data_IF_768684857212
#
_entry.id   IF_768684857212
#
_cell.length_a   1.000
_cell.length_b   1.000
_cell.length_c   1.000
_cell.angle_alpha   90.00
_cell.angle_beta   90.00
_cell.angle_gamma   90.00
#
_symmetry.space_group_name_H-M   'P 1'
#
loop_
_entity.id
_entity.type
_entity.pdbx_description
1 polymer ?
#
# COMPACT_ATOMS: atom_id res chain seq x y z
N UNK A 1 -0.83 2.83 -2.69
CA UNK A 1 0.05 3.40 -3.22
C UNK A 1 0.20 4.86 -2.39
N UNK A 2 1.65 5.15 -2.93
CA UNK A 2 1.69 6.56 -2.19
C UNK A 2 2.86 7.05 -2.83
N UNK A 3 3.04 8.65 -3.54
CA UNK A 3 3.92 9.09 -4.00
C UNK A 3 3.78 9.26 -5.28
N UNK A 4 4.35 10.00 -6.04
CA UNK A 4 4.15 10.43 -7.90
C UNK A 4 2.96 10.94 -8.01
N UNK A 5 2.69 11.85 -7.31
CA UNK A 5 1.20 12.86 -7.14
C UNK A 5 1.74 14.43 -7.12
N UNK A 6 2.48 14.39 -7.75
CA UNK A 6 2.94 16.54 -6.91
C UNK A 6 3.32 16.93 -8.31
N UNK A 7 3.79 17.93 -8.40
CA UNK A 7 3.39 19.05 -9.57
C UNK A 7 4.21 18.77 -10.30
N UNK A 8 6.03 18.26 -10.45
CA UNK A 8 7.06 17.45 -11.04
C UNK A 8 6.70 16.46 -12.43
N UNK A 9 7.29 16.69 -13.11
CA UNK A 9 7.21 15.92 -14.46
C UNK A 9 7.67 14.11 -14.26
N UNK A 10 8.14 13.74 -13.16
CA UNK A 10 7.99 12.55 -12.79
C UNK A 10 7.33 11.92 -11.53
N UNK A 11 5.75 12.92 -11.29
CA UNK A 11 4.73 12.47 -10.69
C UNK A 11 3.95 12.25 -11.68
N UNK A 12 4.22 10.67 -11.98
CA UNK A 12 3.12 10.30 -13.15
C UNK A 12 2.05 9.24 -12.44
N UNK A 13 1.97 9.15 -11.32
CA UNK A 13 0.92 8.06 -10.08
C UNK A 13 -0.29 8.12 -10.85
N UNK A 14 -1.15 8.85 -11.21
CA UNK A 14 -2.12 9.07 -11.30
C UNK A 14 -2.15 8.76 -13.06
N UNK A 15 -1.94 9.09 -13.85
CA UNK A 15 -1.32 8.79 -15.27
C UNK A 15 -1.84 7.23 -15.43
N UNK A 16 -0.02 6.75 -14.72
CA UNK A 16 0.57 5.12 -14.64
C UNK A 16 -1.14 4.49 -14.22
N UNK A 17 -1.76 4.56 -13.30
CA UNK A 17 -2.79 3.68 -12.88
C UNK A 17 -4.31 4.29 -13.45
N UNK A 18 -4.66 5.25 -14.22
CA UNK A 18 -5.28 5.71 -15.31
C UNK A 18 -5.09 4.80 -16.27
N UNK A 19 -3.99 4.69 -16.83
CA UNK A 19 -3.70 3.52 -17.91
C UNK A 19 -3.76 1.96 -17.80
N UNK A 20 -3.90 2.04 -16.72
CA UNK A 20 -3.50 0.23 -16.14
C UNK A 20 -5.28 0.07 -15.44
N UNK A 21 -5.93 1.01 -14.98
CA UNK A 21 -7.35 0.59 -15.16
C UNK A 21 -8.25 1.13 -15.90
N UNK A 22 -7.59 1.49 -17.67
CA UNK A 22 -8.72 1.90 -18.38
C UNK A 22 -9.38 3.32 -18.23
N UNK A 23 -8.96 4.35 -17.54
CA UNK A 23 -9.89 5.33 -16.40
C UNK A 23 -9.14 6.91 -16.72
N UNK A 24 -8.97 6.49 -18.61
CA UNK A 24 -8.49 7.37 -19.17
C UNK A 24 -9.68 8.40 -19.88
N UNK A 25 -9.35 9.77 -19.71
CA UNK A 25 -8.87 10.69 -19.79
C UNK A 25 -8.68 11.24 -18.73
N UNK A 26 -7.82 12.00 -17.80
CA UNK A 26 -7.64 11.94 -16.21
C UNK A 26 -8.58 13.81 -16.63
N UNK A 27 -8.98 13.78 -15.02
CA UNK A 27 -10.54 15.01 -14.96
C UNK A 27 -10.30 15.62 -14.12
N UNK A 28 -10.22 17.01 -14.02
CA UNK A 28 -9.84 17.99 -12.88
C UNK A 28 -11.03 17.36 -11.73
N UNK A 29 -10.57 17.85 -10.21
CA UNK A 29 -11.54 17.58 -9.78
C UNK A 29 -11.82 19.38 -8.98
N UNK A 30 -13.12 19.87 -8.43
CA UNK A 30 -13.14 21.32 -8.63
C UNK A 30 -13.22 21.23 -6.97
N UNK A 31 -13.17 20.65 -6.07
CA UNK A 31 -12.75 20.79 -4.74
C UNK A 31 -11.87 20.54 -4.26
N UNK A 32 -10.66 19.67 -5.06
CA UNK A 32 -8.99 19.62 -5.02
C UNK A 32 -8.61 21.11 -4.73
N UNK A 33 -9.23 21.12 -6.54
CA UNK A 33 -8.76 23.03 -7.05
C UNK A 33 -9.45 23.90 -5.57
N UNK A 34 -10.44 23.94 -5.30
CA UNK A 34 -11.00 24.86 -4.57
C UNK A 34 -9.88 25.14 -2.72
N UNK A 35 -9.83 23.37 -2.55
CA UNK A 35 -9.00 23.50 -1.20
C UNK A 35 -7.45 23.88 -1.46
N UNK A 36 -7.39 23.55 -2.42
CA UNK A 36 -5.58 23.76 -2.46
C UNK A 36 -5.27 25.79 -2.77
N UNK A 37 -6.48 25.87 -3.46
CA UNK A 37 -6.18 27.86 -3.56
C UNK A 37 -6.57 28.38 -2.37
N UNK A 38 -7.63 27.63 -1.46
CA UNK A 38 -7.68 28.27 -0.27
C UNK A 38 -5.92 27.61 0.72
N UNK A 39 -5.28 26.78 0.71
CA UNK A 39 -4.07 26.46 1.39
C UNK A 39 -3.26 27.41 0.95
N UNK A 40 -3.37 27.66 -0.74
CA UNK A 40 -2.12 28.23 -0.96
C UNK A 40 -2.36 29.74 -0.74
N UNK A 41 -3.17 30.58 -0.59
CA UNK A 41 -3.93 31.75 -0.35
C UNK A 41 -3.26 31.93 1.23
N UNK A 42 -3.59 31.01 2.13
CA UNK A 42 -3.17 30.75 3.42
C UNK A 42 -1.52 30.77 3.75
N UNK A 43 -0.84 30.08 2.96
CA UNK A 43 0.30 29.94 3.28
C UNK A 43 1.35 30.87 2.70
N UNK A 44 1.03 31.54 1.03
CA UNK A 44 1.94 31.69 0.61
C UNK A 44 1.51 33.21 0.00
N UNK A 45 0.77 33.78 0.95
CA UNK A 45 0.14 35.33 0.58
C UNK A 45 0.95 36.09 -0.57
N UNK A 46 2.33 36.22 -0.47
CA UNK A 46 3.24 37.11 -1.05
C UNK A 46 3.71 36.27 -2.46
N UNK A 47 3.24 35.58 -3.17
CA UNK A 47 4.22 34.90 -3.95
C UNK A 47 3.49 34.94 -4.98
N UNK A 48 3.56 35.72 -5.95
CA UNK A 48 3.04 35.68 -7.49
C UNK A 48 3.10 34.55 -7.85
N UNK A 49 1.98 33.90 -8.67
CA UNK A 49 2.15 32.81 -9.21
C UNK A 49 2.33 32.76 -10.43
N UNK A 50 2.92 32.52 -11.57
CA UNK A 50 3.42 32.56 -13.22
C UNK A 50 1.98 31.38 -13.46
N UNK A 51 1.79 31.35 -14.84
CA UNK A 51 0.78 30.60 -15.24
C UNK A 51 1.21 29.42 -15.53
N UNK A 52 2.70 29.15 -15.43
CA UNK A 52 3.09 27.83 -15.23
C UNK A 52 3.34 27.46 -14.12
N UNK A 53 3.35 28.07 -12.61
CA UNK A 53 3.32 27.38 -11.65
C UNK A 53 2.13 26.77 -11.52
N UNK A 54 0.87 27.47 -11.84
CA UNK A 54 -0.47 27.27 -11.24
C UNK A 54 -0.58 26.15 -12.51
N UNK A 55 -0.05 26.06 -13.62
CA UNK A 55 -0.64 24.55 -14.72
C UNK A 55 0.24 23.74 -13.95
N UNK A 56 1.23 23.64 -12.99
CA UNK A 56 1.56 22.58 -12.57
C UNK A 56 1.05 22.16 -11.28
N UNK A 57 0.50 23.32 -10.66
CA UNK A 57 -0.12 23.35 -9.23
C UNK A 57 -1.73 22.31 -9.77
N UNK A 58 -2.11 22.84 -10.52
CA UNK A 58 -3.46 22.28 -10.84
C UNK A 58 -3.16 20.59 -11.70
N UNK A 59 -2.41 20.35 -11.88
CA UNK A 59 -2.00 19.07 -12.74
C UNK A 59 -2.27 17.95 -11.03
N UNK A 60 -2.19 18.63 -9.74
CA UNK A 60 -2.22 17.65 -8.67
C UNK A 60 -3.39 17.38 -8.22
N UNK A 61 -4.32 18.15 -9.05
CA UNK A 61 -6.01 17.73 -8.62
C UNK A 61 -6.55 17.06 -10.22
N UNK A 62 -5.61 16.32 -10.80
CA UNK A 62 -6.30 15.81 -12.06
C UNK A 62 -5.96 14.47 -11.62
N UNK A 63 -7.32 13.80 -11.77
CA UNK A 63 -7.30 12.48 -11.16
C UNK A 63 -7.86 10.90 -12.09
N UNK A 64 -7.43 9.93 -12.19
CA UNK A 64 -8.33 9.36 -13.31
C UNK A 64 -9.98 9.28 -13.13
N UNK A 65 -10.45 9.28 -14.12
CA UNK A 65 -11.59 9.24 -14.72
C UNK A 65 -12.83 8.26 -13.43
N UNK A 66 -13.79 8.80 -12.96
CA UNK A 66 -14.65 7.92 -12.07
C UNK A 66 -14.03 7.65 -11.34
N UNK A 67 -12.38 8.37 -10.44
CA UNK A 67 -12.00 7.88 -9.25
C UNK A 67 -13.28 8.47 -7.89
N UNK A 68 -13.07 7.73 -6.74
CA UNK A 68 -13.47 8.25 -5.52
C UNK A 68 -13.02 9.21 -5.31
N UNK A 69 -12.91 10.56 -4.96
CA UNK A 69 -12.34 11.79 -4.12
C UNK A 69 -13.05 11.69 -2.66
N UNK A 70 -11.64 11.40 -1.89
CA UNK A 70 -12.23 11.21 -0.64
C UNK A 70 -10.98 12.23 0.35
N UNK A 71 -12.02 13.19 1.13
CA UNK A 71 -11.02 14.21 2.02
C UNK A 71 -11.57 13.41 3.65
N UNK A 72 -10.31 12.73 3.45
CA UNK A 72 -10.76 12.13 5.52
C UNK A 72 -10.55 13.15 6.52
N UNK A 73 -10.18 14.56 6.29
CA UNK A 73 -9.80 15.25 7.23
C UNK A 73 -10.26 17.01 6.97
N UNK A 74 -10.39 17.85 7.33
CA UNK A 74 -10.64 19.19 7.00
C UNK A 74 -9.46 19.92 6.70
N UNK A 75 -8.17 18.99 7.71
CA UNK A 75 -7.06 20.03 7.99
C UNK A 75 -6.32 20.20 6.67
N UNK A 76 -6.44 18.76 5.90
CA UNK A 76 -5.48 18.55 4.68
C UNK A 76 -6.60 19.24 3.48
N UNK A 77 -5.56 19.90 2.48
CA UNK A 77 -6.54 19.95 1.11
C UNK A 77 -6.20 18.77 -0.10
N UNK A 78 -4.94 18.18 0.49
CA UNK A 78 -4.86 16.87 -0.47
C UNK A 78 -5.42 15.78 0.07
N UNK A 79 -6.71 15.25 -0.94
CA UNK A 79 -7.43 14.18 -0.93
C UNK A 79 -6.88 12.55 -0.90
N UNK A 80 -7.12 11.65 -0.45
CA UNK A 80 -6.84 10.20 -0.74
C UNK A 80 -7.87 10.10 -2.38
N UNK A 81 -7.29 9.57 -3.11
CA UNK A 81 -7.75 9.15 -4.95
C UNK A 81 -7.88 7.46 -4.30
N UNK A 82 -8.87 7.13 -4.70
CA UNK A 82 -9.58 5.93 -4.72
C UNK A 82 -10.10 5.82 -6.36
N UNK A 83 -9.56 4.54 -6.88
CA UNK A 83 -9.37 4.41 -8.64
C UNK A 83 -10.12 2.74 -8.31
N UNK A 84 -10.54 2.17 -8.98
CA UNK A 84 -11.66 1.16 -9.66
C UNK A 84 -12.15 0.57 -7.57
N UNK A 85 -12.45 1.18 -6.77
CA UNK A 85 -13.23 0.88 -5.48
C UNK A 85 -12.03 0.21 -4.37
N UNK A 86 -10.71 -0.18 -5.10
CA UNK A 86 -9.42 -1.32 -4.65
C UNK A 86 -8.10 -0.55 -4.48
N UNK A 87 -7.58 0.72 -5.00
CA UNK A 87 -6.87 1.54 -5.33
C UNK A 87 -6.66 2.63 -4.45
N UNK A 88 -6.01 2.63 -3.09
CA UNK A 88 -5.94 4.30 -2.76
C UNK A 88 -4.77 4.80 -3.18
N UNK A 89 -4.83 5.83 -3.95
CA UNK A 89 -3.23 6.59 -3.99
C UNK A 89 -3.74 7.99 -3.07
N UNK A 90 -2.10 8.09 -2.36
CA UNK A 90 -2.04 9.00 -0.81
C UNK A 90 -0.05 9.58 -1.43
N UNK A 91 -0.45 10.52 -0.96
CA UNK A 91 1.11 11.83 -0.92
C UNK A 91 1.85 10.42 -0.40
N UNK A 92 3.35 11.40 -1.30
CA UNK A 92 4.43 10.47 -0.42
C UNK A 92 5.43 11.29 0.55
N UNK A 93 4.72 12.25 0.98
CA UNK A 93 5.74 13.30 1.98
C UNK A 93 5.15 12.42 3.48
N UNK A 94 6.12 10.93 4.09
CA UNK A 94 5.85 10.15 5.55
C UNK A 94 4.59 10.81 6.08
N UNK A 95 4.60 11.44 6.59
CA UNK A 95 3.89 12.79 7.87
C UNK A 95 2.04 12.94 7.41
N UNK A 96 2.02 13.01 5.74
CA UNK A 96 0.98 13.23 4.98
C UNK A 96 0.06 11.76 5.01
N UNK A 97 1.47 10.85 4.61
CA UNK A 97 1.01 9.38 4.21
C UNK A 97 0.33 8.79 5.49
N UNK A 98 1.07 9.10 6.51
CA UNK A 98 0.54 7.95 7.77
C UNK A 98 -0.66 8.84 8.15
N UNK A 99 -0.75 10.09 8.43
CA UNK A 99 -1.91 10.91 9.02
C UNK A 99 -3.59 10.81 7.68
N UNK A 100 -3.13 10.41 6.14
CA UNK A 100 -4.27 10.12 5.92
C UNK A 100 -4.48 8.94 5.77
N UNK A 101 -3.43 7.52 5.91
CA UNK A 101 -3.96 6.27 5.63
C UNK A 101 -4.74 5.94 6.84
N UNK A 102 -4.26 6.86 8.46
CA UNK A 102 -5.34 6.31 9.67
C UNK A 102 -6.34 7.51 9.42
N UNK A 103 -6.82 8.50 8.82
CA UNK A 103 -8.39 9.03 8.52
C UNK A 103 -9.29 8.09 7.59
N UNK A 104 -8.65 7.68 6.77
CA UNK A 104 -8.86 6.70 5.55
C UNK A 104 -9.73 5.26 6.07
N UNK A 105 -9.32 4.75 7.14
CA UNK A 105 -9.39 3.60 7.76
C UNK A 105 -11.25 3.72 7.85
N UNK A 106 -12.19 5.20 8.37
CA UNK A 106 -13.94 4.80 8.15
C UNK A 106 -14.15 4.30 6.51
N UNK A 107 -13.37 4.76 5.94
CA UNK A 107 -13.93 5.10 4.33
C UNK A 107 -13.39 4.01 3.60
N UNK A 108 -12.38 2.75 4.06
CA UNK A 108 -12.34 1.12 4.10
C UNK A 108 -13.51 0.64 4.00
N UNK A 109 -14.09 -0.17 2.67
CA UNK A 109 -15.48 -0.50 3.02
C UNK A 109 -14.77 -2.35 3.32
N UNK A 110 -14.44 -2.38 4.16
CA UNK A 110 -13.88 -3.71 4.99
C UNK A 110 -15.07 -4.17 5.96
N UNK A 111 -15.30 -5.59 5.53
CA UNK A 111 -15.82 -6.27 6.68
C UNK A 111 -15.59 -6.72 7.61
N UNK A 112 -16.32 -5.90 9.20
CA UNK A 112 -15.68 -6.15 10.49
C UNK A 112 -15.72 -7.23 10.70
N UNK A 113 -16.57 -8.51 10.25
CA UNK A 113 -16.89 -10.09 10.67
C UNK A 113 -15.91 -10.65 9.89
N UNK A 114 -15.16 -10.16 8.70
CA UNK A 114 -14.21 -11.09 7.47
C UNK A 114 -13.49 -11.64 8.52
N UNK A 115 -13.15 -12.86 8.33
CA UNK A 115 -12.16 -13.71 9.22
C UNK A 115 -10.83 -13.42 8.81
N UNK A 116 -9.90 -13.05 9.93
CA UNK A 116 -8.50 -12.55 9.45
C UNK A 116 -7.64 -13.65 9.32
N UNK A 117 -6.64 -12.84 8.57
CA UNK A 117 -5.44 -14.08 8.17
C UNK A 117 -4.25 -14.03 9.25
N UNK A 118 -4.07 -15.51 9.49
CA UNK A 118 -3.50 -15.54 10.71
C UNK A 118 -1.97 -15.85 10.29
N UNK A 119 -1.19 -15.41 10.72
CA UNK A 119 -0.10 -14.96 10.03
C UNK A 119 1.26 -15.49 11.13
N UNK A 120 1.87 -16.68 10.82
CA UNK A 120 3.10 -17.12 11.55
C UNK A 120 4.75 -17.37 10.60
N UNK A 121 5.82 -16.77 11.74
CA UNK A 121 6.61 -16.59 11.05
C UNK A 121 7.74 -18.23 12.10
N UNK A 122 8.63 -18.81 11.06
CA UNK A 122 9.93 -19.15 11.33
C UNK A 122 10.86 -19.14 11.26
N UNK A 123 12.27 -18.67 11.89
CA UNK A 123 13.33 -18.06 11.51
C UNK A 123 14.42 -19.03 11.65
N UNK A 124 15.26 -18.59 10.60
CA UNK A 124 16.46 -20.13 10.27
C UNK A 124 17.40 -19.05 9.72
N UNK A 125 18.69 -19.63 10.02
CA UNK A 125 20.33 -19.28 9.76
C UNK A 125 20.43 -19.28 8.67
N UNK A 126 19.81 -20.45 7.92
CA UNK A 126 19.98 -20.96 6.90
C UNK A 126 20.15 -19.71 5.40
N UNK A 127 20.80 -19.70 4.33
CA UNK A 127 20.63 -18.77 3.36
C UNK A 127 19.70 -19.52 2.39
N UNK A 128 18.52 -18.23 2.29
CA UNK A 128 16.91 -18.42 1.36
C UNK A 128 17.49 -19.24 -0.10
N UNK A 129 18.77 -19.43 -0.77
CA UNK A 129 19.24 -20.24 -1.43
C UNK A 129 19.32 -21.70 -1.19
N UNK A 130 19.51 -21.78 0.19
CA UNK A 130 19.45 -23.38 0.94
C UNK A 130 17.99 -23.86 1.05
N UNK A 131 16.92 -23.02 1.08
CA UNK A 131 15.78 -23.12 2.11
C UNK A 131 14.65 -22.81 0.31
N UNK A 132 15.23 -22.45 -0.50
CA UNK A 132 14.59 -22.19 -1.96
C UNK A 132 13.89 -23.44 -2.38
N UNK A 133 14.30 -25.38 -2.34
CA UNK A 133 13.75 -26.08 -2.59
C UNK A 133 12.27 -26.38 -1.72
N UNK A 134 12.37 -26.04 -0.37
CA UNK A 134 11.59 -26.11 0.60
C UNK A 134 10.24 -25.21 0.54
N UNK A 135 10.80 -23.87 0.34
CA UNK A 135 9.59 -22.98 -0.02
C UNK A 135 8.98 -23.38 -1.19
N UNK A 136 9.51 -23.81 -2.17
CA UNK A 136 8.58 -24.31 -3.46
C UNK A 136 7.86 -25.45 -3.47
N UNK A 137 7.94 -26.51 -2.01
CA UNK A 137 7.41 -27.03 -2.35
C UNK A 137 6.21 -26.89 -1.39
N UNK A 138 6.49 -26.11 -0.33
CA UNK A 138 5.34 -25.31 0.94
C UNK A 138 4.41 -24.76 -0.10
N UNK A 139 5.36 -23.51 -0.85
CA UNK A 139 4.22 -22.81 -1.96
C UNK A 139 3.08 -23.57 -2.62
N UNK A 140 3.44 -25.05 -3.11
CA UNK A 140 2.81 -25.80 -4.11
C UNK A 140 1.97 -26.59 -3.04
N UNK A 141 1.92 -27.09 -1.97
CA UNK A 141 0.86 -27.71 -1.25
C UNK A 141 0.13 -26.82 -0.44
N UNK A 142 0.71 -25.85 -0.18
CA UNK A 142 0.02 -24.58 0.52
C UNK A 142 -1.14 -24.15 -0.02
N UNK A 143 -0.78 -23.61 -1.64
CA UNK A 143 -1.64 -22.93 -2.40
C UNK A 143 -3.16 -24.16 -2.32
N UNK A 144 -3.21 -25.09 -2.46
CA UNK A 144 -4.25 -26.23 -2.37
C UNK A 144 -5.04 -25.99 -0.84
N UNK A 145 -3.95 -25.80 0.09
CA UNK A 145 -5.04 -25.87 1.46
C UNK A 145 -5.02 -24.29 1.69
N UNK A 146 -5.08 -23.08 0.80
CA UNK A 146 -5.12 -21.72 1.36
C UNK A 146 -3.93 -21.22 2.19
N UNK A 147 -2.89 -21.99 2.32
CA UNK A 147 -1.89 -21.07 2.77
C UNK A 147 -0.78 -20.74 1.99
N UNK A 148 -1.05 -19.23 1.89
CA UNK A 148 0.69 -18.44 1.42
C UNK A 148 2.08 -18.79 2.18
N UNK A 149 2.96 -19.15 1.35
CA UNK A 149 4.42 -18.55 1.95
C UNK A 149 5.15 -17.71 1.72
N UNK A 150 5.82 -16.92 1.93
CA UNK A 150 6.93 -16.42 1.65
C UNK A 150 8.57 -16.33 2.44
N UNK A 151 9.64 -15.74 2.17
CA UNK A 151 10.81 -15.58 2.85
C UNK A 151 11.13 -13.80 2.19
N UNK A 152 11.63 -13.70 3.60
CA UNK A 152 12.51 -12.10 4.33
C UNK A 152 13.31 -12.92 4.82
N UNK A 153 14.66 -12.42 3.67
CA UNK A 153 15.90 -12.38 3.95
C UNK A 153 16.27 -10.93 5.02
N UNK A 154 16.76 -11.30 6.39
CA UNK A 154 17.29 -10.15 7.30
C UNK A 154 18.95 -10.30 6.81
N UNK A 155 19.32 -9.30 6.83
CA UNK A 155 20.81 -9.15 6.21
C UNK A 155 21.41 -9.80 7.94
N UNK A 156 22.42 -10.72 7.79
CA UNK A 156 23.00 -11.10 8.35
C UNK A 156 22.97 -12.24 9.87
N UNK A 157 20.99 -12.28 10.13
CA UNK A 157 20.65 -12.73 10.40
C UNK A 157 19.58 -13.61 10.24
N UNK A 158 19.76 -14.28 8.76
CA UNK A 158 19.06 -15.00 8.48
C UNK A 158 17.88 -15.28 7.49
N UNK A 159 17.11 -15.74 7.40
CA UNK A 159 15.72 -15.67 6.45
C UNK A 159 14.29 -15.95 7.54
N UNK A 160 13.24 -15.10 7.34
CA UNK A 160 12.04 -15.26 8.30
C UNK A 160 11.21 -16.27 6.72
N UNK A 161 10.35 -17.12 6.98
CA UNK A 161 9.81 -17.96 6.35
C UNK A 161 8.27 -17.41 7.47
N UNK A 162 7.65 -16.97 6.01
CA UNK A 162 6.34 -16.42 6.48
C UNK A 162 4.72 -17.26 5.97
N UNK A 163 3.82 -17.95 6.90
CA UNK A 163 3.05 -19.01 6.53
C UNK A 163 1.33 -18.09 7.27
N UNK A 164 0.70 -17.62 5.92
CA UNK A 164 -0.56 -17.28 6.31
C UNK A 164 -1.69 -17.76 5.71
N UNK A 165 -2.55 -17.94 6.56
CA UNK A 165 -3.40 -18.37 6.24
C UNK A 165 -4.95 -18.54 7.11
N UNK A 166 -5.90 -18.70 7.52
CA UNK A 166 -7.10 -18.80 7.70
C UNK A 166 -7.41 -20.03 8.99
N UNK A 167 -6.58 -21.00 8.94
CA UNK A 167 -6.81 -21.91 9.54
C UNK A 167 -5.38 -22.38 10.42
N UNK A 168 -5.56 -22.05 12.22
CA UNK A 168 -4.68 -22.55 12.58
C UNK A 168 -3.64 -23.97 12.68
N UNK A 169 -4.61 -24.70 12.52
CA UNK A 169 -4.26 -26.42 12.45
C UNK A 169 -3.11 -26.56 11.78
N UNK A 170 -3.92 -26.10 10.40
CA UNK A 170 -3.51 -26.03 8.85
C UNK A 170 -1.92 -25.20 8.74
N UNK A 171 -2.33 -24.49 9.35
CA UNK A 171 -0.88 -23.20 9.50
C UNK A 171 0.76 -23.68 10.38
N UNK A 172 -0.02 -24.70 11.48
CA UNK A 172 1.00 -25.09 12.42
C UNK A 172 1.34 -26.28 11.46
N UNK A 173 1.02 -27.55 10.71
CA UNK A 173 1.68 -28.59 9.88
C UNK A 173 2.65 -27.88 9.45
N UNK A 174 2.36 -27.14 8.84
CA UNK A 174 3.79 -26.13 7.49
C UNK A 174 4.39 -25.51 8.27
N UNK A 175 4.39 -24.50 9.13
CA UNK A 175 5.42 -24.09 10.58
C UNK A 175 6.16 -25.66 11.34
N UNK A 176 5.81 -26.46 11.45
CA UNK A 176 6.79 -27.52 12.03
C UNK A 176 7.39 -28.50 10.95
N UNK A 177 6.86 -28.56 9.98
CA UNK A 177 7.48 -28.58 8.26
C UNK A 177 9.11 -27.96 8.44
N UNK A 178 8.57 -26.81 8.60
CA UNK A 178 9.37 -26.00 7.78
C UNK A 178 10.51 -25.81 9.16
N UNK A 179 10.24 -25.75 10.42
CA UNK A 179 11.00 -26.26 11.34
C UNK A 179 12.07 -27.26 11.17
N UNK A 180 11.41 -28.44 11.46
CA UNK A 180 12.28 -29.90 11.09
C UNK A 180 12.96 -29.75 10.18
N UNK A 181 12.60 -29.28 9.09
CA UNK A 181 13.79 -29.07 8.03
C UNK A 181 15.00 -28.59 7.54
N UNK A 182 14.38 -27.20 8.43
CA UNK A 182 15.44 -25.86 8.15
C UNK A 182 16.27 -25.97 9.74
N UNK A 183 15.49 -26.64 11.30
CA UNK A 183 16.37 -26.34 12.39
C UNK A 183 15.76 -25.19 12.47
N UNK A 184 14.88 -24.24 12.03
CA UNK A 184 14.23 -23.11 12.80
C UNK A 184 13.61 -23.06 13.99
N UNK A 185 13.26 -21.85 13.93
CA UNK A 185 12.21 -21.71 15.43
C UNK A 185 11.49 -20.45 15.01
N UNK A 186 10.12 -20.96 15.62
CA UNK A 186 8.86 -20.44 15.70
C UNK A 186 9.33 -18.88 16.54
N UNK A 187 9.17 -17.69 15.54
CA UNK A 187 8.89 -16.03 16.11
C UNK A 187 7.90 -16.20 16.78
N UNK A 188 7.44 -15.69 17.75
CA UNK A 188 6.14 -14.85 17.95
C UNK A 188 5.94 -13.73 17.33
N UNK A 189 4.86 -13.12 17.09
CA UNK A 189 3.98 -12.08 16.61
C UNK A 189 4.50 -10.75 17.61
N UNK A 190 5.73 -10.21 17.48
CA UNK A 190 5.55 -8.97 18.12
C UNK A 190 4.53 -7.66 16.93
#
# INVERSE_FOLDING_TARGET
TGGGIGPTPDDITYESIAKAFGKEPLEYDDETLHRMEISIQHHYKDLSATDEMTKARKRMALFPKDSEVIFPTEQLWVPVVRVNGNVCILPGIPSLFEALLYATQPYLRLDPNAPRPIRTLVETMLPESVISPLLQRLTASGKKEGIRVGSYPKWGKGVHMSFIGYDQSIIDKYVEQAIHETGGVRVSNT
#
